data_IF_664065230825
#
_entry.id   IF_664065230825
#
_cell.length_a   1.000
_cell.length_b   1.000
_cell.length_c   1.000
_cell.angle_alpha   90.00
_cell.angle_beta   90.00
_cell.angle_gamma   90.00
#
_symmetry.space_group_name_H-M   'P 1'
#
loop_
_entity.id
_entity.type
_entity.pdbx_description
1 polymer ?
#
# COMPACT_ATOMS: atom_id res chain seq x y z
N UNK A 1 9.72 -32.12 52.67
CA UNK A 1 9.34 -31.11 52.59
C UNK A 1 10.70 -29.97 52.75
N UNK A 2 11.54 -29.64 52.01
CA UNK A 2 12.40 -29.62 52.31
C UNK A 2 12.99 -28.08 51.28
N UNK A 3 13.28 -27.46 52.65
CA UNK A 3 14.33 -26.26 52.78
C UNK A 3 15.74 -26.86 51.59
N UNK A 4 16.88 -26.09 51.51
CA UNK A 4 17.18 -24.75 51.28
C UNK A 4 17.83 -24.37 50.28
N UNK A 5 18.16 -23.02 50.02
CA UNK A 5 19.06 -22.78 49.47
C UNK A 5 21.14 -23.22 49.95
N UNK A 6 22.05 -22.95 49.14
CA UNK A 6 23.32 -22.79 49.23
C UNK A 6 24.41 -22.88 48.46
N UNK A 7 25.25 -22.05 48.36
CA UNK A 7 26.63 -22.14 47.47
C UNK A 7 26.97 -23.24 45.95
N UNK A 8 27.89 -22.35 45.38
CA UNK A 8 29.11 -22.80 44.22
C UNK A 8 29.61 -23.84 44.60
N UNK A 9 29.81 -24.66 43.30
CA UNK A 9 30.95 -25.35 43.48
C UNK A 9 31.67 -25.60 41.76
N UNK A 10 33.19 -25.57 41.79
CA UNK A 10 33.54 -25.88 40.50
C UNK A 10 33.78 -27.48 39.57
N UNK A 11 33.60 -27.34 38.18
CA UNK A 11 33.65 -28.18 38.02
C UNK A 11 34.54 -28.04 36.83
N UNK A 12 35.94 -28.00 36.61
CA UNK A 12 36.80 -28.03 35.14
C UNK A 12 36.36 -29.41 34.79
N UNK A 13 36.22 -29.19 33.27
CA UNK A 13 36.92 -30.38 32.53
C UNK A 13 38.04 -29.85 31.33
N UNK A 14 38.66 -30.03 31.61
CA UNK A 14 39.92 -29.54 30.04
C UNK A 14 39.76 -31.11 29.11
N UNK A 15 39.21 -30.78 27.90
CA UNK A 15 40.25 -31.67 26.98
C UNK A 15 40.75 -30.66 25.69
N UNK A 16 41.91 -30.66 25.71
CA UNK A 16 42.59 -29.95 24.02
C UNK A 16 42.39 -30.55 22.75
N UNK A 17 42.53 -29.74 21.96
CA UNK A 17 42.29 -30.16 20.80
C UNK A 17 42.56 -29.59 19.82
N UNK A 18 43.38 -29.20 19.20
CA UNK A 18 43.80 -28.08 18.01
C UNK A 18 43.17 -28.80 16.58
N UNK A 19 43.02 -27.54 16.09
CA UNK A 19 42.51 -27.77 14.46
C UNK A 19 41.84 -26.78 13.52
N UNK A 20 42.65 -26.32 12.58
CA UNK A 20 41.97 -24.65 12.05
C UNK A 20 40.92 -24.48 11.40
N UNK A 21 40.27 -23.54 11.37
CA UNK A 21 38.81 -23.40 10.85
C UNK A 21 39.49 -22.15 9.35
N UNK A 22 39.39 -22.93 8.61
CA UNK A 22 38.95 -22.54 7.23
C UNK A 22 37.74 -22.11 7.29
N UNK A 23 37.29 -20.94 7.30
CA UNK A 23 35.77 -20.93 7.22
C UNK A 23 35.31 -20.08 5.68
N UNK A 24 34.90 -21.51 5.36
CA UNK A 24 33.90 -21.13 3.88
C UNK A 24 32.31 -20.91 4.71
N UNK A 25 31.85 -20.29 4.40
CA UNK A 25 30.50 -19.79 4.74
C UNK A 25 29.50 -21.03 3.92
N UNK A 26 29.16 -21.44 5.28
CA UNK A 26 28.46 -22.78 4.88
C UNK A 26 27.32 -22.36 5.73
N UNK A 27 25.97 -21.87 5.24
CA UNK A 27 24.72 -21.75 6.22
C UNK A 27 24.46 -23.36 5.68
N UNK A 28 23.74 -23.37 7.32
CA UNK A 28 23.60 -24.96 7.92
C UNK A 28 22.33 -25.12 6.95
N UNK A 29 21.81 -26.47 6.79
CA UNK A 29 20.55 -26.77 5.87
C UNK A 29 20.05 -27.43 6.80
N UNK A 30 18.91 -26.25 7.95
CA UNK A 30 18.14 -27.14 8.42
C UNK A 30 17.05 -27.76 7.94
N UNK A 31 16.74 -28.93 8.43
CA UNK A 31 15.24 -30.06 8.21
C UNK A 31 14.72 -29.20 9.21
N UNK A 32 14.12 -27.99 8.64
CA UNK A 32 13.06 -27.79 8.81
C UNK A 32 11.32 -28.22 8.89
N UNK A 33 10.66 -29.12 9.76
CA UNK A 33 9.36 -29.36 9.38
C UNK A 33 8.24 -27.95 9.58
N UNK A 34 7.23 -27.96 8.83
CA UNK A 34 6.80 -26.67 8.47
C UNK A 34 5.89 -26.24 9.56
N UNK A 35 6.39 -24.89 9.23
CA UNK A 35 5.60 -24.16 10.57
C UNK A 35 4.18 -23.31 9.45
N UNK A 36 3.08 -23.29 10.23
CA UNK A 36 1.99 -23.25 9.74
C UNK A 36 2.00 -22.07 9.34
N UNK A 37 2.75 -21.19 8.93
CA UNK A 37 2.73 -19.90 8.39
C UNK A 37 3.70 -19.85 6.96
N UNK A 38 4.46 -21.09 7.12
CA UNK A 38 5.09 -21.41 5.89
C UNK A 38 4.31 -21.13 4.54
N UNK A 39 5.07 -20.17 3.39
CA UNK A 39 4.09 -20.11 2.66
C UNK A 39 3.45 -21.58 1.65
N UNK A 40 4.01 -22.34 1.86
CA UNK A 40 3.06 -24.03 1.28
C UNK A 40 1.84 -23.72 1.69
N UNK A 41 1.17 -23.14 2.95
CA UNK A 41 0.38 -23.14 3.74
C UNK A 41 -1.16 -22.15 3.03
N UNK A 42 -0.52 -21.60 2.08
CA UNK A 42 -1.53 -20.70 1.46
C UNK A 42 -2.13 -21.43 0.18
N UNK A 43 -1.34 -22.50 -0.54
CA UNK A 43 -1.56 -23.10 -1.13
C UNK A 43 -2.43 -24.47 -0.94
N UNK A 44 -2.52 -24.34 0.38
CA UNK A 44 -3.35 -25.99 1.17
C UNK A 44 -4.70 -25.14 1.61
N UNK A 45 -4.98 -23.97 1.75
CA UNK A 45 -6.34 -23.18 2.10
C UNK A 45 -7.33 -23.51 0.67
N UNK A 46 -6.91 -23.46 -0.37
CA UNK A 46 -7.44 -23.64 -1.79
C UNK A 46 -8.36 -25.12 -1.80
N UNK A 47 -9.59 -25.30 -1.92
CA UNK A 47 -10.63 -26.39 -1.85
C UNK A 47 -9.76 -27.71 -2.81
N UNK A 48 -9.13 -27.26 -4.21
CA UNK A 48 -8.50 -28.12 -4.71
C UNK A 48 -7.40 -28.47 -4.49
N UNK A 49 -6.21 -28.10 -3.73
CA UNK A 49 -5.44 -28.55 -3.15
C UNK A 49 -5.43 -28.97 -1.40
N UNK A 50 -7.17 -29.14 -0.62
CA UNK A 50 -6.79 -29.55 0.33
C UNK A 50 -6.85 -30.73 0.61
N UNK A 51 -6.56 -32.06 0.03
CA UNK A 51 -5.90 -33.23 0.00
C UNK A 51 -4.57 -32.85 0.00
N UNK A 52 -3.85 -32.09 -0.50
CA UNK A 52 -2.22 -32.08 -0.46
C UNK A 52 -1.07 -32.29 0.60
N UNK A 53 -1.83 -31.39 1.38
CA UNK A 53 -0.86 -31.22 2.48
C UNK A 53 -0.94 -32.42 3.74
N UNK A 54 -1.91 -32.90 3.63
CA UNK A 54 -2.24 -34.14 4.71
C UNK A 54 -1.16 -35.61 4.00
N UNK A 55 -0.45 -35.48 2.96
CA UNK A 55 0.12 -36.48 2.30
C UNK A 55 1.71 -36.81 2.58
N UNK A 56 2.21 -35.18 2.71
CA UNK A 56 3.42 -34.68 2.26
C UNK A 56 4.42 -34.25 3.84
N UNK A 57 3.55 -34.42 5.26
CA UNK A 57 3.90 -34.06 6.05
C UNK A 57 5.29 -35.38 7.13
N UNK A 58 6.55 -34.30 6.81
CA UNK A 58 7.47 -34.91 6.90
C UNK A 58 8.48 -35.46 6.08
N UNK A 59 8.09 -34.71 4.90
CA UNK A 59 9.39 -34.65 3.61
C UNK A 59 9.78 -33.54 3.30
N UNK A 60 10.69 -33.42 2.46
CA UNK A 60 12.07 -32.30 2.07
C UNK A 60 11.51 -31.22 0.91
N UNK A 61 10.82 -30.80 1.51
CA UNK A 61 10.84 -29.35 0.17
C UNK A 61 11.25 -29.58 -1.20
N UNK A 62 12.74 -29.79 -1.33
CA UNK A 62 13.43 -29.83 -2.93
C UNK A 62 12.79 -31.16 -3.28
N UNK A 63 11.76 -32.34 -2.81
CA UNK A 63 11.80 -33.09 -3.06
C UNK A 63 10.06 -33.15 -3.39
N UNK A 64 9.02 -32.57 -2.64
CA UNK A 64 7.92 -31.64 -2.85
C UNK A 64 7.87 -31.21 -4.67
N UNK A 65 8.92 -30.38 -4.78
CA UNK A 65 8.83 -29.34 -5.80
C UNK A 65 9.10 -30.05 -7.06
N UNK A 66 9.55 -31.77 -7.02
CA UNK A 66 9.89 -32.19 -8.44
C UNK A 66 8.75 -33.34 -8.26
N UNK A 67 7.94 -33.97 -7.50
CA UNK A 67 6.65 -34.71 -7.29
C UNK A 67 5.87 -34.07 -8.58
N UNK A 68 5.30 -35.00 -8.78
CA UNK A 68 4.40 -35.24 -10.40
C UNK A 68 2.88 -34.30 -10.03
N UNK A 69 2.42 -34.72 -8.28
CA UNK A 69 1.53 -34.35 -8.03
C UNK A 69 1.39 -32.42 -7.77
N UNK A 70 2.97 -32.14 -7.51
CA UNK A 70 3.20 -30.46 -7.23
C UNK A 70 2.70 -29.86 -8.68
N UNK A 71 3.24 -30.39 -9.29
CA UNK A 71 3.72 -30.16 -11.13
C UNK A 71 1.40 -30.38 -11.21
N UNK A 72 1.13 -30.89 -11.21
CA UNK A 72 -0.43 -31.22 -11.59
C UNK A 72 -1.18 -30.12 -10.76
N UNK A 73 -1.34 -29.98 -9.01
CA UNK A 73 -1.53 -29.30 -8.43
C UNK A 73 -1.06 -27.50 -8.89
N UNK A 74 0.22 -27.28 -9.48
CA UNK A 74 -0.22 -25.80 -10.06
C UNK A 74 -0.36 -26.12 -11.20
N UNK A 75 -0.38 -26.87 -11.94
CA UNK A 75 -1.78 -26.82 -13.43
C UNK A 75 -2.82 -26.87 -13.16
N UNK A 76 -3.82 -27.17 -12.16
CA UNK A 76 -4.89 -26.92 -11.41
C UNK A 76 -5.16 -26.07 -11.21
N UNK A 77 -3.84 -25.23 -10.15
CA UNK A 77 -3.97 -23.99 -9.49
C UNK A 77 -3.99 -22.75 -10.68
N UNK A 78 -3.08 -23.07 -11.48
CA UNK A 78 -3.24 -22.06 -12.87
C UNK A 78 -4.18 -21.96 -13.88
N UNK A 79 -4.83 -22.85 -13.94
CA UNK A 79 -5.91 -23.16 -14.74
C UNK A 79 -7.30 -22.71 -13.75
N UNK A 80 -7.38 -22.50 -12.58
CA UNK A 80 -8.24 -22.36 -11.52
C UNK A 80 -8.01 -20.50 -11.52
N UNK A 81 -6.85 -19.88 -11.29
CA UNK A 81 -6.12 -18.63 -11.32
C UNK A 81 -6.77 -17.85 -12.89
N UNK A 82 -6.79 -18.44 -13.71
CA UNK A 82 -7.57 -18.07 -15.00
C UNK A 82 -8.49 -18.07 -14.88
N UNK A 83 -9.54 -18.76 -14.50
CA UNK A 83 -11.22 -19.08 -14.22
C UNK A 83 -11.10 -17.82 -13.74
N UNK A 84 -12.32 -17.38 -14.37
CA UNK A 84 -12.84 -15.69 -13.73
C UNK A 84 -11.82 -14.45 -13.66
N UNK A 85 -11.11 -14.53 -14.64
CA UNK A 85 -9.69 -13.52 -14.91
C UNK A 85 -10.65 -12.27 -15.72
N UNK A 86 -10.96 -11.50 -15.62
CA UNK A 86 -11.50 -10.51 -16.53
C UNK A 86 -11.15 -9.26 -16.09
N UNK A 87 -10.37 -8.36 -17.41
CA UNK A 87 -9.76 -7.11 -17.35
C UNK A 87 -10.80 -6.04 -16.53
N UNK A 88 -10.67 -5.22 -15.65
CA UNK A 88 -11.27 -4.81 -15.26
C UNK A 88 -11.49 -2.58 -15.77
N UNK A 89 -10.67 -2.94 -16.82
CA UNK A 89 -10.27 -1.44 -17.52
C UNK A 89 -11.00 -1.88 -18.93
N UNK A 90 -10.59 -2.67 -19.55
CA UNK A 90 -10.92 -2.98 -21.10
C UNK A 90 -12.07 -3.75 -21.47
N UNK A 91 -12.23 -4.40 -20.54
CA UNK A 91 -13.70 -6.01 -20.51
C UNK A 91 -13.11 -6.95 -21.18
N UNK A 92 -11.62 -7.21 -21.75
CA UNK A 92 -11.30 -8.54 -21.81
C UNK A 92 -11.56 -9.59 -20.68
N UNK A 93 -12.09 -10.79 -21.76
CA UNK A 93 -12.30 -12.06 -21.24
C UNK A 93 -11.74 -13.17 -21.67
N UNK A 94 -10.82 -12.86 -22.63
CA UNK A 94 -10.14 -13.61 -23.60
C UNK A 94 -8.86 -14.04 -22.74
N UNK A 95 -8.58 -15.14 -22.46
CA UNK A 95 -7.75 -15.89 -21.09
C UNK A 95 -6.11 -15.71 -21.56
N UNK A 96 -6.19 -16.16 -23.00
CA UNK A 96 -4.89 -15.81 -24.09
C UNK A 96 -4.27 -14.68 -24.07
N UNK A 97 -4.81 -13.60 -23.65
CA UNK A 97 -4.48 -12.42 -23.64
C UNK A 97 -4.20 -11.64 -22.16
N UNK A 98 -4.30 -12.43 -21.09
CA UNK A 98 -3.52 -12.28 -19.60
C UNK A 98 -2.20 -12.87 -19.70
N UNK A 99 -1.44 -11.99 -19.15
CA UNK A 99 0.15 -12.49 -19.07
C UNK A 99 0.43 -12.37 -17.89
N UNK A 100 1.31 -13.72 -16.89
CA UNK A 100 1.71 -13.33 -15.76
C UNK A 100 3.25 -12.20 -15.81
N UNK A 101 3.18 -11.35 -14.88
CA UNK A 101 4.30 -10.43 -15.16
C UNK A 101 5.38 -10.53 -13.76
N UNK A 102 4.67 -10.96 -12.76
CA UNK A 102 5.39 -11.31 -11.67
C UNK A 102 4.88 -12.16 -10.66
N UNK A 103 5.50 -13.11 -9.68
CA UNK A 103 5.58 -14.00 -9.12
C UNK A 103 5.99 -14.06 -7.47
N UNK A 104 4.89 -14.24 -6.76
CA UNK A 104 5.61 -14.07 -5.81
C UNK A 104 4.67 -15.69 -4.59
N UNK A 105 5.21 -15.44 -3.41
CA UNK A 105 5.04 -16.62 -2.42
C UNK A 105 3.48 -16.40 -2.24
N UNK A 106 2.82 -15.31 -2.36
CA UNK A 106 1.63 -15.27 -1.73
C UNK A 106 0.46 -14.50 -2.60
N UNK A 107 1.07 -14.33 -3.61
CA UNK A 107 0.04 -13.61 -4.78
C UNK A 107 0.87 -13.53 -5.74
N UNK A 108 0.31 -13.47 -6.97
CA UNK A 108 0.57 -13.06 -8.49
C UNK A 108 0.27 -12.01 -9.39
N UNK A 109 0.94 -11.05 -10.13
CA UNK A 109 1.03 -10.24 -10.62
C UNK A 109 0.73 -10.32 -12.10
N UNK A 110 -0.68 -10.31 -13.08
CA UNK A 110 -0.68 -10.77 -14.53
C UNK A 110 -1.00 -8.90 -14.91
N UNK A 111 -1.24 -9.36 -16.55
CA UNK A 111 -1.77 -7.96 -17.19
C UNK A 111 -2.13 -8.05 -18.40
N UNK A 112 -3.11 -7.20 -18.90
CA UNK A 112 -3.96 -7.79 -19.95
C UNK A 112 -2.99 -7.17 -20.88
N UNK A 113 -2.67 -8.32 -21.77
CA UNK A 113 -2.14 -7.60 -23.50
C UNK A 113 -3.13 -6.55 -24.05
N UNK A 114 -4.24 -6.59 -23.71
CA UNK A 114 -4.82 -5.87 -24.87
C UNK A 114 -4.95 -4.18 -24.52
N UNK A 115 -4.76 -3.80 -23.08
CA UNK A 115 -4.67 -2.37 -22.48
C UNK A 115 -3.14 -2.24 -21.60
N UNK A 116 -3.18 -2.98 -21.11
CA UNK A 116 -1.82 -3.24 -20.70
C UNK A 116 -1.80 -2.94 -19.20
N UNK A 117 -3.14 -3.22 -18.92
CA UNK A 117 -3.64 -2.97 -17.17
C UNK A 117 -3.42 -3.52 -16.27
N UNK A 118 -2.59 -4.04 -15.14
CA UNK A 118 -1.88 -4.67 -14.49
C UNK A 118 -2.53 -5.22 -13.41
N UNK A 119 -3.16 -6.32 -12.66
CA UNK A 119 -3.66 -6.47 -11.65
C UNK A 119 -3.37 -8.03 -10.74
N UNK A 120 -3.66 -7.91 -9.49
CA UNK A 120 -3.55 -9.11 -8.74
C UNK A 120 -4.97 -10.26 -8.89
N UNK A 121 -4.96 -11.48 -9.61
CA UNK A 121 -6.16 -12.00 -9.77
C UNK A 121 -7.25 -12.52 -8.96
N UNK A 122 -7.85 -12.33 -8.66
CA UNK A 122 -9.57 -13.00 -7.32
C UNK A 122 -9.04 -14.05 -7.03
N UNK A 123 -8.14 -14.76 -7.50
CA UNK A 123 -7.71 -15.79 -6.56
C UNK A 123 -7.24 -15.71 -5.52
N UNK A 124 -6.53 -14.74 -5.48
CA UNK A 124 -5.65 -13.94 -4.40
C UNK A 124 -6.01 -13.24 -3.40
N UNK A 125 -7.39 -12.23 -4.06
CA UNK A 125 -7.78 -11.40 -3.11
C UNK A 125 -9.12 -11.75 -2.55
N UNK A 126 -9.51 -12.96 -1.92
CA UNK A 126 -10.04 -13.33 -0.95
C UNK A 126 -9.16 -12.98 0.37
N UNK A 127 -8.17 -13.28 0.67
CA UNK A 127 -7.27 -13.25 1.40
C UNK A 127 -7.22 -11.76 2.42
N UNK A 128 -7.64 -11.03 1.87
CA UNK A 128 -7.32 -9.15 2.16
C UNK A 128 -9.01 -8.37 3.17
N UNK A 129 -8.16 -8.49 4.05
CA UNK A 129 -9.51 -7.90 4.95
C UNK A 129 -8.95 -6.37 5.41
N UNK A 130 -10.01 -5.36 5.08
CA UNK A 130 -9.27 -4.17 5.04
C UNK A 130 -9.66 -3.48 6.24
N UNK A 131 -10.58 -4.26 7.43
CA UNK A 131 -11.47 -3.97 8.40
C UNK A 131 -10.30 -3.25 9.56
N UNK A 132 -9.21 -4.34 9.75
CA UNK A 132 -8.14 -4.51 10.39
C UNK A 132 -6.78 -4.09 10.36
N UNK A 133 -6.59 -3.48 9.07
CA UNK A 133 -4.84 -3.14 8.25
C UNK A 133 -4.48 -2.48 9.20
N UNK A 134 -4.89 -1.49 10.33
CA UNK A 134 -4.08 -0.64 10.98
C UNK A 134 -3.93 -0.97 12.51
N UNK A 135 -3.17 -0.85 13.44
CA UNK A 135 -3.16 -1.09 14.60
C UNK A 135 -3.04 -0.20 15.82
N UNK A 136 -4.06 -0.90 16.98
CA UNK A 136 -3.82 -0.34 18.05
C UNK A 136 -2.02 0.81 18.42
N UNK A 137 -1.23 0.25 18.38
CA UNK A 137 0.46 1.25 18.16
C UNK A 137 0.48 1.78 17.53
N UNK A 138 0.12 1.62 16.09
CA UNK A 138 -0.05 2.77 14.81
C UNK A 138 -0.84 3.99 15.57
N UNK A 139 -1.81 3.68 15.88
CA UNK A 139 -2.81 4.51 16.65
C UNK A 139 -2.05 5.78 17.12
N UNK A 140 -1.44 4.71 18.36
CA UNK A 140 -0.83 5.51 19.68
C UNK A 140 0.70 6.39 18.85
N UNK A 141 1.40 5.51 17.74
CA UNK A 141 1.93 6.52 17.15
C UNK A 141 2.09 7.86 16.53
N UNK A 142 0.42 7.46 15.78
CA UNK A 142 0.07 8.86 15.31
C UNK A 142 -0.58 9.93 16.44
N UNK A 143 -1.01 9.84 17.56
CA UNK A 143 -1.70 10.31 18.04
C UNK A 143 -0.14 11.14 19.24
N UNK A 144 0.69 10.36 19.30
CA UNK A 144 2.23 11.32 19.52
C UNK A 144 3.47 11.97 18.75
N UNK A 145 2.46 11.67 17.34
CA UNK A 145 2.96 12.96 16.11
C UNK A 145 2.70 14.36 16.27
N UNK A 146 2.91 15.18 15.58
CA UNK A 146 2.91 16.26 15.48
C UNK A 146 1.79 16.46 14.05
N UNK A 147 0.53 16.56 14.27
CA UNK A 147 -0.52 16.95 13.33
C UNK A 147 -0.76 17.93 12.81
N UNK A 148 -0.20 18.96 13.36
CA UNK A 148 -0.14 20.56 12.67
C UNK A 148 0.81 20.10 11.84
N UNK A 149 2.19 19.84 11.47
CA UNK A 149 2.57 18.99 10.31
C UNK A 149 2.09 18.87 9.48
N UNK A 150 1.51 17.50 9.33
CA UNK A 150 0.63 16.47 8.75
C UNK A 150 0.03 17.71 7.82
N UNK A 151 -1.16 17.92 8.63
CA UNK A 151 -2.80 18.97 8.25
C UNK A 151 -1.85 20.05 7.04
N UNK A 152 -0.66 20.76 7.69
CA UNK A 152 -0.32 21.96 6.99
C UNK A 152 0.47 21.13 5.26
N UNK A 153 1.01 19.71 5.52
CA UNK A 153 1.49 19.07 4.04
C UNK A 153 0.48 19.13 2.86
N UNK A 154 -1.11 18.72 3.65
CA UNK A 154 -2.09 18.64 3.10
C UNK A 154 -2.23 19.99 2.36
N UNK A 155 -2.29 20.98 2.90
CA UNK A 155 -2.70 22.39 2.78
C UNK A 155 -2.21 22.78 0.66
N UNK A 156 -0.78 22.18 1.35
CA UNK A 156 -0.50 22.15 -0.74
C UNK A 156 -1.18 21.38 -1.61
N UNK A 157 -1.85 19.98 -1.64
CA UNK A 157 -2.68 19.19 -2.01
C UNK A 157 -3.94 20.56 -2.23
N UNK A 158 -4.67 21.03 -1.44
CA UNK A 158 -6.09 21.47 -1.07
C UNK A 158 -5.40 22.92 -2.10
N UNK A 159 -5.33 23.03 -1.71
CA UNK A 159 -4.14 24.86 -3.19
C UNK A 159 -4.41 24.20 -4.47
N UNK A 160 -4.27 22.99 -4.64
CA UNK A 160 -4.50 22.64 -6.08
C UNK A 160 -5.75 22.19 -6.68
N UNK A 161 -6.56 21.40 -5.55
CA UNK A 161 -7.78 21.54 -6.04
C UNK A 161 -8.45 22.76 -6.08
N UNK A 162 -8.09 23.42 -4.93
CA UNK A 162 -9.45 24.86 -4.69
C UNK A 162 -9.02 25.73 -6.10
N UNK A 163 -7.94 25.79 -6.97
CA UNK A 163 -7.83 26.05 -8.43
C UNK A 163 -8.69 25.67 -9.30
N UNK A 164 -9.66 24.36 -9.52
CA UNK A 164 -10.61 23.73 -10.22
C UNK A 164 -11.48 23.42 -9.62
N UNK A 165 -11.99 23.18 -8.69
CA UNK A 165 -12.92 23.64 -7.55
C UNK A 165 -12.85 24.40 -6.56
N UNK A 166 -13.81 25.56 -7.01
CA UNK A 166 -13.22 26.36 -5.45
C UNK A 166 -14.17 26.33 -3.98
N UNK A 167 -13.64 25.25 -2.96
CA UNK A 167 -14.91 25.52 -2.09
C UNK A 167 -15.76 24.24 -2.13
N UNK A 168 -17.06 24.24 -1.36
CA UNK A 168 -18.13 23.51 -1.49
C UNK A 168 -18.10 22.36 -0.41
N UNK A 169 -18.73 21.36 -0.83
CA UNK A 169 -18.95 19.53 -0.11
C UNK A 169 -17.95 19.22 -0.86
N UNK A 170 -16.78 18.92 0.26
CA UNK A 170 -15.61 17.76 -0.03
C UNK A 170 -15.96 16.32 0.55
N UNK A 171 -16.16 15.79 -0.27
CA UNK A 171 -16.27 14.24 0.54
C UNK A 171 -14.90 13.12 0.39
N UNK A 172 -14.32 12.88 1.02
CA UNK A 172 -12.70 11.67 1.32
C UNK A 172 -13.54 10.26 1.95
N UNK A 173 -13.04 10.00 0.70
CA UNK A 173 -13.65 7.76 0.40
C UNK A 173 -12.09 7.20 1.02
N UNK A 174 -12.33 6.74 2.36
CA UNK A 174 -11.43 6.37 2.38
C UNK A 174 -10.14 7.42 3.85
N UNK A 175 -10.84 8.18 4.89
CA UNK A 175 -10.48 9.29 5.21
C UNK A 175 -8.92 9.42 5.83
N UNK A 176 -8.53 7.75 6.15
CA UNK A 176 -7.30 7.43 6.80
C UNK A 176 -7.33 7.92 8.37
N UNK A 177 -6.37 8.93 8.71
CA UNK A 177 -5.85 9.85 10.04
C UNK A 177 -6.78 10.36 10.02
N UNK A 178 -7.07 11.14 8.82
CA UNK A 178 -8.26 12.61 9.11
C UNK A 178 -7.58 13.89 8.41
N UNK A 179 -6.24 13.66 8.56
CA UNK A 179 -5.32 15.00 8.46
C UNK A 179 -5.55 15.66 7.20
N UNK A 180 -6.08 14.95 5.99
CA UNK A 180 -6.23 15.65 4.51
C UNK A 180 -7.48 16.32 4.90
N UNK A 181 -8.49 15.40 5.40
CA UNK A 181 -9.99 16.30 6.00
C UNK A 181 -10.09 17.31 6.27
N UNK A 182 -9.35 17.28 7.90
CA UNK A 182 -8.69 18.33 8.67
C UNK A 182 -8.12 19.36 7.64
N UNK A 183 -7.26 19.26 7.51
CA UNK A 183 -6.73 20.45 6.28
C UNK A 183 -7.72 21.03 5.45
N UNK A 184 -8.96 20.67 4.93
CA UNK A 184 -10.00 20.70 3.90
C UNK A 184 -10.85 21.65 5.36
N UNK A 185 -11.24 20.90 6.28
CA UNK A 185 -12.22 22.33 6.71
C UNK A 185 -11.32 23.43 7.11
N UNK A 186 -10.14 23.15 7.64
CA UNK A 186 -9.41 24.45 7.57
C UNK A 186 -8.90 25.76 6.54
N UNK A 187 -9.49 24.88 5.58
CA UNK A 187 -9.11 26.02 4.14
C UNK A 187 -10.71 26.15 3.37
N UNK A 188 -11.85 26.20 4.52
CA UNK A 188 -13.36 26.50 4.79
C UNK A 188 -14.13 25.51 4.08
N UNK A 189 -13.81 24.10 3.53
CA UNK A 189 -14.84 22.95 2.78
C UNK A 189 -15.48 22.72 3.71
N UNK A 190 -16.76 22.37 3.60
CA UNK A 190 -17.55 21.65 4.41
C UNK A 190 -17.58 20.20 3.47
N UNK A 191 -17.09 19.27 4.84
CA UNK A 191 -16.31 18.40 4.70
C UNK A 191 -17.14 17.12 5.09
N UNK A 192 -16.82 15.86 4.90
CA UNK A 192 -17.25 14.47 5.22
C UNK A 192 -16.37 13.25 5.08
N UNK A 193 -17.00 11.86 5.22
CA UNK A 193 -16.21 11.15 4.49
C UNK A 193 -16.39 9.51 5.06
N UNK A 194 -16.02 8.62 4.85
CA UNK A 194 -16.08 7.45 5.60
C UNK A 194 -14.76 6.69 5.63
N UNK A 195 -14.73 5.70 5.91
CA UNK A 195 -13.44 4.83 6.72
C UNK A 195 -13.80 3.63 7.42
N UNK A 196 -13.13 2.70 7.03
CA UNK A 196 -13.48 1.26 6.98
C UNK A 196 -12.72 0.98 8.62
N UNK A 197 -11.46 1.33 8.51
CA UNK A 197 -10.92 0.80 9.68
C UNK A 197 -11.15 1.72 10.81
N UNK A 198 -11.47 1.23 12.36
CA UNK A 198 -12.23 1.29 13.00
C UNK A 198 -11.28 2.38 14.11
N UNK A 199 -9.51 1.47 14.07
CA UNK A 199 -8.92 2.87 14.78
C UNK A 199 -8.63 4.25 14.16
N UNK A 200 -8.56 4.25 12.72
CA UNK A 200 -8.29 5.49 12.08
C UNK A 200 -9.90 5.89 12.06
N UNK A 201 -10.89 5.95 12.04
CA UNK A 201 -12.06 6.25 12.35
C UNK A 201 -12.25 6.86 13.59
N UNK A 202 -11.91 6.69 14.55
CA UNK A 202 -12.15 6.59 15.96
C UNK A 202 -11.29 7.53 16.12
N UNK A 203 -9.76 7.99 15.67
CA UNK A 203 -8.98 9.38 15.89
C UNK A 203 -9.55 10.47 15.15
N UNK A 204 -9.66 9.94 13.70
CA UNK A 204 -10.45 11.07 13.03
C UNK A 204 -11.83 12.14 14.02
N UNK A 205 -12.39 11.07 14.29
CA UNK A 205 -14.26 11.76 14.86
C UNK A 205 -13.48 11.95 16.50
N UNK A 206 -12.96 11.22 17.15
CA UNK A 206 -12.85 12.01 18.48
C UNK A 206 -11.55 12.67 18.55
N UNK A 207 -10.09 12.51 17.94
CA UNK A 207 -9.26 13.04 18.22
C UNK A 207 -9.35 14.50 17.56
N UNK A 208 -9.66 14.36 16.38
CA UNK A 208 -9.68 15.52 15.08
C UNK A 208 -10.72 16.35 15.19
N UNK A 209 -11.95 15.83 15.61
CA UNK A 209 -13.43 16.48 15.52
C UNK A 209 -13.97 16.32 13.89
N UNK A 210 -13.63 15.07 13.09
CA UNK A 210 -14.28 15.47 11.73
C UNK A 210 -15.80 14.52 11.35
N UNK A 211 -16.05 14.89 10.76
CA UNK A 211 -17.82 13.80 10.54
C UNK A 211 -17.33 12.78 9.47
N UNK A 212 -17.32 11.91 10.13
CA UNK A 212 -16.26 10.32 9.33
C UNK A 212 -17.07 9.45 9.53
N UNK A 213 -17.92 8.49 8.93
CA UNK A 213 -18.70 7.55 9.01
C UNK A 213 -17.65 6.33 8.86
N UNK A 214 -17.92 5.33 9.66
CA UNK A 214 -17.16 3.84 10.12
C UNK A 214 -18.17 2.52 9.15
N UNK A 215 -18.41 2.47 8.04
CA UNK A 215 -18.74 1.89 6.86
C UNK A 215 -18.10 1.74 5.82
N UNK A 216 -18.78 0.74 4.74
CA UNK A 216 -18.08 0.45 3.71
C UNK A 216 -18.83 1.75 2.74
N UNK A 217 -18.37 2.12 1.97
CA UNK A 217 -18.53 3.07 0.97
C UNK A 217 -20.01 2.83 0.03
N UNK A 218 -19.98 1.63 -0.50
CA UNK A 218 -21.25 1.16 -0.85
C UNK A 218 -22.12 1.01 -0.46
N UNK A 219 -22.20 1.05 1.22
CA UNK A 219 -23.37 1.00 2.23
C UNK A 219 -23.96 2.18 2.90
N UNK A 220 -23.13 3.42 2.18
CA UNK A 220 -23.35 4.84 2.37
C UNK A 220 -24.78 5.34 1.83
N UNK A 221 -25.91 5.98 2.60
CA UNK A 221 -26.97 6.17 2.03
C UNK A 221 -27.02 7.05 0.15
N UNK A 222 -27.41 6.93 -0.27
CA UNK A 222 -27.55 7.82 -1.84
C UNK A 222 -27.75 9.13 -1.27
N UNK A 223 -26.64 9.94 -2.14
CA UNK A 223 -27.27 11.61 -2.06
C UNK A 223 -26.37 11.94 -3.96
N UNK A 224 -27.10 11.95 -4.50
CA UNK A 224 -26.98 12.16 -5.67
C UNK A 224 -26.70 13.35 -6.01
N UNK A 225 -25.71 13.68 -6.66
CA UNK A 225 -25.36 15.63 -6.93
C UNK A 225 -25.56 16.15 -5.65
N UNK A 226 -24.86 15.39 -4.36
CA UNK A 226 -24.94 16.24 -3.34
C UNK A 226 -23.13 16.63 -3.05
N UNK A 227 -22.54 16.42 -3.77
CA UNK A 227 -20.89 16.33 -3.42
C UNK A 227 -20.27 17.41 -4.81
N UNK A 228 -19.19 18.63 -4.00
CA UNK A 228 -18.76 18.83 -5.61
C UNK A 228 -17.15 18.51 -5.70
N UNK A 229 -16.59 18.04 -4.93
CA UNK A 229 -15.24 17.70 -4.46
C UNK A 229 -15.49 15.97 -4.12
N UNK A 230 -14.63 14.83 -4.36
CA UNK A 230 -14.77 13.90 -4.14
C UNK A 230 -12.76 13.38 -4.26
N UNK A 231 -12.01 12.90 -2.81
CA UNK A 231 -11.57 12.78 -2.80
C UNK A 231 -11.06 11.04 -2.24
N UNK A 232 -9.97 10.53 -3.22
CA UNK A 232 -9.57 9.31 -2.86
C UNK A 232 -7.96 9.05 -2.80
N UNK A 233 -7.27 9.02 -1.48
CA UNK A 233 -6.01 9.07 -1.43
C UNK A 233 -5.26 7.39 -1.21
N UNK A 234 -4.55 6.82 -2.09
CA UNK A 234 -4.03 5.47 -1.76
C UNK A 234 -5.40 4.71 -1.47
N UNK A 235 -6.47 4.71 -2.30
CA UNK A 235 -7.64 3.18 -2.10
C UNK A 235 -7.92 2.87 -3.37
N UNK A 236 -8.29 3.53 -4.24
CA UNK A 236 -8.56 2.73 -5.90
C UNK A 236 -8.10 1.43 -5.80
N UNK A 237 -6.41 1.52 -5.49
CA UNK A 237 -6.00 0.14 -5.51
C UNK A 237 -6.02 -1.29 -5.27
N UNK A 238 -6.96 -0.82 -4.03
CA UNK A 238 -7.11 -1.51 -3.47
C UNK A 238 -8.91 -2.38 -3.20
N UNK A 239 -9.66 -1.67 -4.19
CA UNK A 239 -10.91 -2.03 -4.57
C UNK A 239 -10.93 -2.84 -5.64
N UNK A 240 -11.45 -3.94 -5.60
CA UNK A 240 -11.90 -5.08 -6.61
C UNK A 240 -12.51 -4.64 -7.44
N UNK A 241 -13.47 -3.95 -7.81
CA UNK A 241 -14.42 -3.61 -8.84
C UNK A 241 -14.31 -1.96 -8.81
N UNK A 242 -13.31 -1.04 -9.03
CA UNK A 242 -13.00 -0.09 -9.26
C UNK A 242 -14.21 1.27 -10.19
N UNK A 243 -14.30 0.15 -10.98
CA UNK A 243 -15.76 0.66 -12.02
C UNK A 243 -16.86 0.66 -11.38
N UNK A 244 -17.39 -0.26 -10.17
CA UNK A 244 -18.37 0.04 -9.20
C UNK A 244 -18.25 1.68 -8.63
N UNK A 245 -17.35 1.77 -8.15
CA UNK A 245 -16.59 2.80 -7.13
C UNK A 245 -16.92 4.15 -7.97
N UNK A 246 -16.15 4.09 -8.88
CA UNK A 246 -16.52 5.60 -10.30
C UNK A 246 -17.60 5.77 -10.17
N UNK A 247 -18.75 4.33 -10.92
CA UNK A 247 -19.96 4.98 -10.99
C UNK A 247 -20.62 5.56 -9.83
N UNK A 248 -20.23 4.99 -8.57
CA UNK A 248 -20.93 5.77 -6.89
C UNK A 248 -20.70 7.10 -7.00
N UNK A 249 -19.14 7.13 -7.18
CA UNK A 249 -18.66 8.51 -7.27
C UNK A 249 -19.30 9.44 -8.52
N UNK A 250 -19.33 9.37 -9.46
CA UNK A 250 -20.12 9.59 -10.46
C UNK A 250 -21.37 10.24 -10.02
N UNK A 251 -22.51 9.28 -9.51
CA UNK A 251 -23.70 9.77 -8.84
C UNK A 251 -23.37 10.93 -8.10
N UNK A 252 -22.71 10.93 -6.69
CA UNK A 252 -22.90 11.20 -5.54
C UNK A 252 -22.21 12.84 -6.32
N UNK A 253 -21.44 13.12 -7.35
CA UNK A 253 -20.98 14.18 -7.72
C UNK A 253 -21.87 15.37 -8.22
N UNK A 254 -22.03 16.27 -8.05
CA UNK A 254 -22.51 17.49 -8.67
C UNK A 254 -22.56 17.65 -10.39
N UNK A 255 -23.01 18.31 -10.91
CA UNK A 255 -23.12 18.65 -12.37
C UNK A 255 -21.44 19.06 -11.78
N UNK A 256 -20.29 19.34 -13.23
CA UNK A 256 -18.70 19.76 -12.98
C UNK A 256 -17.97 19.27 -11.83
N UNK A 257 -18.41 18.41 -10.86
CA UNK A 257 -17.82 17.73 -9.69
C UNK A 257 -16.50 17.68 -10.19
N UNK A 258 -15.87 17.71 -8.98
CA UNK A 258 -14.21 17.19 -9.22
C UNK A 258 -13.74 15.85 -8.57
N UNK A 259 -13.42 15.10 -9.24
CA UNK A 259 -12.32 13.60 -8.79
C UNK A 259 -10.99 14.04 -8.28
N UNK A 260 -10.76 13.81 -7.40
CA UNK A 260 -9.36 14.08 -7.08
C UNK A 260 -8.44 12.66 -6.53
N UNK A 261 -8.15 11.51 -7.08
CA UNK A 261 -7.64 10.40 -6.63
C UNK A 261 -5.86 10.13 -7.36
N UNK A 262 -5.62 9.27 -5.72
CA UNK A 262 -3.84 9.02 -5.88
C UNK A 262 -3.90 7.60 -5.91
N UNK A 263 -3.02 6.84 -6.60
CA UNK A 263 -2.44 5.66 -7.06
C UNK A 263 -0.91 5.33 -7.71
N UNK A 264 -0.52 3.95 -7.28
CA UNK A 264 0.40 3.62 -7.21
C UNK A 264 0.89 3.64 -8.72
N UNK A 265 1.77 4.16 -9.38
CA UNK A 265 2.41 4.18 -10.81
C UNK A 265 2.87 2.67 -11.60
N UNK A 266 2.18 2.17 -12.06
CA UNK A 266 2.99 0.70 -12.19
C UNK A 266 4.38 0.72 -13.25
N UNK A 267 4.06 2.16 -14.32
CA UNK A 267 5.03 2.47 -15.67
C UNK A 267 6.05 4.15 -14.90
N UNK A 268 5.93 3.83 -13.48
CA UNK A 268 6.90 5.18 -13.28
C UNK A 268 8.35 4.37 -13.49
N UNK A 269 9.62 5.77 -13.57
CA UNK A 269 10.76 5.74 -13.44
C UNK A 269 11.28 4.47 -12.63
N UNK A 270 10.97 4.32 -11.58
CA UNK A 270 11.22 3.66 -10.10
C UNK A 270 10.75 2.27 -10.61
N UNK A 271 9.57 1.94 -10.65
CA UNK A 271 9.12 0.77 -10.60
C UNK A 271 9.75 0.13 -12.00
N UNK A 272 9.53 0.90 -13.39
CA UNK A 272 10.53 0.20 -14.45
C UNK A 272 12.23 0.09 -14.03
N UNK A 273 12.71 0.47 -13.26
CA UNK A 273 14.20 0.26 -12.65
C UNK A 273 14.28 -0.44 -11.52
N UNK A 274 13.19 -1.11 -10.82
CA UNK A 274 13.70 -1.89 -9.38
C UNK A 274 12.34 -3.25 -9.83
N UNK A 275 11.24 -3.21 -10.61
CA UNK A 275 10.85 -4.28 -11.10
C UNK A 275 10.15 -5.50 -9.98
N UNK A 276 10.29 -6.57 -9.98
CA UNK A 276 9.82 -7.27 -8.70
C UNK A 276 10.02 -7.11 -7.33
N UNK A 277 11.06 -5.71 -7.09
CA UNK A 277 11.55 -5.40 -6.06
C UNK A 277 10.71 -4.04 -5.80
N UNK A 278 9.57 -3.22 -6.55
CA UNK A 278 8.85 -2.38 -6.63
C UNK A 278 8.04 -2.16 -5.10
N UNK A 279 8.43 -1.61 -4.31
CA UNK A 279 7.79 -1.30 -3.06
C UNK A 279 6.22 -1.00 -3.23
N UNK A 280 5.78 -0.80 -3.59
CA UNK A 280 3.95 -0.77 -4.11
C UNK A 280 3.59 -2.13 -4.69
N UNK A 281 4.19 -2.93 -4.85
CA UNK A 281 3.75 -4.67 -5.23
C UNK A 281 3.57 -4.95 -3.79
N UNK A 282 2.35 -5.68 -3.55
CA UNK A 282 1.80 -6.35 -2.48
C UNK A 282 0.46 -6.63 -2.92
N UNK A 283 0.42 -8.00 -1.91
CA UNK A 283 -1.13 -8.55 -2.36
C UNK A 283 -2.57 -7.84 -1.86
N UNK A 284 -2.24 -6.74 -0.99
CA UNK A 284 -2.79 -5.97 -0.92
C UNK A 284 -3.78 -4.87 -1.96
N UNK A 285 -2.97 -5.01 -2.99
CA UNK A 285 -2.87 -3.64 -4.52
C UNK A 285 -3.19 -4.65 -5.65
N UNK A 286 -4.40 -4.61 -5.63
CA UNK A 286 -5.14 -5.43 -6.47
C UNK A 286 -5.25 -4.88 -7.89
N UNK A 287 -5.08 -3.57 -8.05
CA UNK A 287 -4.98 -2.71 -9.25
C UNK A 287 -3.60 -2.25 -9.20
N UNK A 288 -3.12 -2.22 -10.58
CA UNK A 288 -1.65 -1.48 -10.99
C UNK A 288 -2.05 -0.47 -12.18
N UNK A 289 -2.43 0.36 -11.58
CA UNK A 289 -2.56 1.88 -13.14
C UNK A 289 -1.11 2.02 -13.02
N UNK A 290 -1.59 2.51 -14.51
CA UNK A 290 -0.63 3.45 -15.29
C UNK A 290 -1.51 4.64 -15.36
N UNK A 291 -0.42 5.92 -16.59
CA UNK A 291 -1.55 7.29 -16.48
C UNK A 291 -2.62 6.92 -17.71
N UNK A 292 -2.18 5.83 -19.00
CA UNK A 292 -3.04 5.29 -20.24
C UNK A 292 -4.60 4.33 -19.04
N UNK A 293 -4.27 3.28 -18.74
CA UNK A 293 -5.01 2.66 -18.09
C UNK A 293 -6.05 3.40 -17.06
N UNK A 294 -5.78 4.35 -15.72
CA UNK A 294 -6.88 4.99 -15.42
C UNK A 294 -7.40 5.96 -15.95
N UNK A 295 -6.95 6.66 -17.05
CA UNK A 295 -7.41 7.60 -17.77
C UNK A 295 -8.30 7.21 -18.81
N UNK A 296 -8.51 5.57 -19.76
CA UNK A 296 -9.29 4.95 -20.06
C UNK A 296 -10.42 4.86 -18.94
N UNK A 297 -10.30 4.04 -17.97
CA UNK A 297 -10.81 3.83 -16.71
C UNK A 297 -11.90 4.83 -16.65
N UNK A 298 -11.59 5.93 -16.13
CA UNK A 298 -12.15 7.00 -16.04
C UNK A 298 -13.03 7.64 -17.30
N UNK A 299 -12.23 7.43 -18.58
CA UNK A 299 -13.44 8.29 -19.25
C UNK A 299 -14.96 7.04 -19.68
N UNK A 300 -14.29 5.69 -19.13
CA UNK A 300 -15.40 4.56 -18.84
C UNK A 300 -16.41 4.99 -18.30
N UNK A 301 -16.25 4.92 -17.10
CA UNK A 301 -17.09 5.96 -16.11
C UNK A 301 -17.35 7.43 -15.87
N UNK A 302 -17.38 7.90 -17.28
CA UNK A 302 -18.00 9.37 -17.27
C UNK A 302 -17.42 10.32 -16.78
N UNK A 303 -16.08 10.57 -16.39
CA UNK A 303 -15.09 11.08 -16.34
C UNK A 303 -14.07 11.97 -17.14
N UNK A 304 -13.94 12.95 -17.08
CA UNK A 304 -12.60 13.76 -18.00
C UNK A 304 -11.36 14.22 -17.08
N UNK A 305 -10.39 13.29 -17.65
CA UNK A 305 -9.41 13.78 -16.97
C UNK A 305 -8.54 15.08 -17.39
N UNK A 306 -8.93 15.93 -16.43
CA UNK A 306 -8.18 17.15 -16.61
C UNK A 306 -6.43 17.26 -16.69
N UNK A 307 -5.77 16.77 -15.47
CA UNK A 307 -4.50 16.69 -15.28
C UNK A 307 -4.36 15.26 -14.59
N UNK A 308 -3.28 14.43 -14.82
CA UNK A 308 -2.23 14.07 -14.14
C UNK A 308 -0.66 14.65 -13.82
N UNK A 309 -0.31 14.46 -12.20
CA UNK A 309 0.94 14.71 -11.57
C UNK A 309 1.78 13.29 -11.16
N UNK A 310 2.70 13.21 -11.21
CA UNK A 310 3.44 12.24 -10.56
C UNK A 310 3.68 12.83 -8.88
N UNK A 311 3.77 12.05 -8.28
CA UNK A 311 3.93 12.06 -6.08
C UNK A 311 4.89 11.34 -6.16
N UNK A 312 5.76 12.29 -5.26
CA UNK A 312 6.71 11.63 -4.51
C UNK A 312 6.39 11.48 -2.95
N UNK A 313 6.32 10.66 -1.97
CA UNK A 313 5.93 10.85 -0.60
C UNK A 313 7.48 11.64 -0.03
N UNK A 314 7.50 13.00 0.30
CA UNK A 314 8.43 13.44 1.22
C UNK A 314 9.03 12.72 2.46
N UNK A 315 8.18 11.86 3.18
CA UNK A 315 8.37 10.71 4.22
C UNK A 315 9.75 9.96 3.46
N UNK A 316 8.99 9.50 2.02
CA UNK A 316 10.11 8.32 1.66
C UNK A 316 11.77 9.37 0.71
N UNK A 317 11.76 10.42 0.46
CA UNK A 317 12.47 11.15 0.26
C UNK A 317 13.63 11.60 1.59
N UNK A 318 13.03 11.77 2.46
CA UNK A 318 13.69 12.23 3.76
C UNK A 318 14.08 10.97 4.28
N UNK A 319 13.53 10.02 4.51
CA UNK A 319 14.21 8.46 5.33
C UNK A 319 14.99 7.81 4.11
N UNK A 320 14.61 7.02 3.36
CA UNK A 320 15.43 6.45 2.21
C UNK A 320 16.13 7.18 1.50
N UNK A 321 16.29 8.48 1.02
CA UNK A 321 17.06 9.07 0.32
C UNK A 321 18.67 9.99 1.01
N UNK A 322 17.62 10.68 1.90
CA UNK A 322 18.70 12.40 2.11
C UNK A 322 19.24 11.49 3.57
N UNK A 323 18.32 10.84 4.64
CA UNK A 323 19.11 10.18 5.40
C UNK A 323 20.32 9.18 5.33
N UNK A 324 20.19 8.04 4.66
CA UNK A 324 21.07 7.26 4.58
C UNK A 324 22.48 8.07 3.60
N UNK A 325 21.60 8.86 2.88
CA UNK A 325 23.25 9.95 2.16
C UNK A 325 23.73 10.65 3.60
N UNK A 326 23.22 11.35 4.16
CA UNK A 326 23.90 11.82 5.36
C UNK A 326 24.79 10.81 6.51
N UNK A 327 24.39 9.16 6.72
CA UNK A 327 25.09 8.80 7.57
C UNK A 327 25.70 8.37 6.48
N UNK A 328 25.94 8.17 5.01
CA UNK A 328 27.36 7.94 4.41
C UNK A 328 28.50 8.58 4.61
N UNK A 329 27.74 9.73 4.45
CA UNK A 329 29.06 11.05 4.50
C UNK A 329 29.56 10.91 5.63
N UNK A 330 29.08 10.77 6.76
CA UNK A 330 29.48 10.60 8.49
C UNK A 330 30.19 9.58 8.63
N UNK A 331 30.71 8.33 7.22
CA UNK A 331 31.06 7.39 7.83
C UNK A 331 30.54 6.33 8.46
N UNK A 332 29.28 6.69 8.61
CA UNK A 332 28.45 5.14 9.22
C UNK A 332 28.24 4.14 8.47
N UNK A 333 28.18 3.47 8.79
CA UNK A 333 28.78 2.02 7.66
C UNK A 333 26.79 0.81 7.86
N UNK A 334 26.43 1.19 9.32
CA UNK A 334 25.45 -0.15 9.74
C UNK A 334 23.91 0.22 8.67
N UNK A 335 23.69 -1.11 8.88
CA UNK A 335 22.28 -1.30 8.20
C UNK A 335 21.00 -0.22 9.26
N UNK A 336 20.56 0.53 8.18
CA UNK A 336 19.88 1.18 8.55
C UNK A 336 18.34 1.29 8.70
N UNK A 337 17.67 0.32 10.36
CA UNK A 337 16.36 0.13 10.45
C UNK A 337 15.21 1.16 10.45
N UNK A 338 14.27 0.47 10.17
CA UNK A 338 12.43 1.22 10.53
C UNK A 338 12.78 2.35 11.42
N UNK A 339 13.24 1.76 12.41
CA UNK A 339 13.02 2.70 13.61
C UNK A 339 14.18 4.15 13.54
N UNK A 340 15.22 3.89 13.17
CA UNK A 340 16.40 4.52 12.75
C UNK A 340 15.70 5.64 12.14
N UNK A 341 15.03 5.53 11.12
CA UNK A 341 14.42 6.53 10.07
C UNK A 341 13.41 7.02 10.58
N UNK A 342 12.55 6.58 11.41
CA UNK A 342 11.28 7.14 12.18
C UNK A 342 11.67 8.10 13.06
N UNK A 343 12.70 7.86 13.66
CA UNK A 343 13.70 8.58 14.67
C UNK A 343 14.03 10.04 13.92
N UNK A 344 14.78 9.75 13.09
CA UNK A 344 15.05 10.67 12.57
C UNK A 344 14.33 11.50 11.55
N UNK A 345 12.53 11.26 11.01
CA UNK A 345 11.57 11.99 10.41
C UNK A 345 11.32 12.84 11.55
N UNK A 346 11.17 12.17 13.02
CA UNK A 346 10.58 12.65 14.59
C UNK A 346 11.12 13.24 14.73
N UNK A 347 12.72 13.67 14.47
CA UNK A 347 13.44 14.83 15.02
C UNK A 347 13.61 16.08 14.22
N UNK A 348 13.40 15.90 12.58
CA UNK A 348 13.52 16.60 11.45
C UNK A 348 11.96 17.30 11.74
N UNK A 349 10.65 16.77 11.85
CA UNK A 349 9.64 17.05 11.89
C UNK A 349 9.31 17.88 13.43
N UNK A 350 10.27 17.94 14.33
CA UNK A 350 10.05 18.42 15.68
C UNK A 350 10.95 19.57 15.72
N UNK A 351 10.34 20.71 15.05
CA UNK A 351 11.22 22.31 15.09
C UNK A 351 10.46 23.29 15.39
N UNK A 352 10.69 24.05 15.52
CA UNK A 352 9.70 25.30 15.59
C UNK A 352 9.31 26.00 14.44
N UNK A 353 7.91 26.02 14.69
CA UNK A 353 7.07 26.07 13.12
C UNK A 353 7.25 26.84 12.13
N UNK A 354 8.22 28.10 12.07
CA UNK A 354 9.07 29.10 11.09
C UNK A 354 9.78 28.04 10.31
N UNK A 355 11.07 27.36 10.80
CA UNK A 355 11.42 26.28 9.95
C UNK A 355 10.64 25.53 9.43
N UNK A 356 9.84 24.86 9.84
CA UNK A 356 9.23 24.07 9.36
C UNK A 356 8.28 24.22 7.91
N UNK A 357 7.93 25.65 8.13
CA UNK A 357 6.92 26.30 6.89
C UNK A 357 8.09 26.66 5.95
N UNK A 358 9.23 27.47 6.23
CA UNK A 358 10.59 26.66 5.12
C UNK A 358 10.18 25.92 4.57
N UNK A 359 10.50 24.59 5.40
CA UNK A 359 10.84 23.69 4.67
C UNK A 359 9.08 22.53 3.54
N UNK A 360 8.23 23.15 4.80
CA UNK A 360 7.58 23.06 3.68
C UNK A 360 7.19 23.53 2.40
N UNK A 361 7.85 25.05 1.95
CA UNK A 361 7.73 25.68 0.94
C UNK A 361 8.84 24.84 0.00
N UNK A 362 9.72 24.68 0.74
CA UNK A 362 11.21 24.18 0.10
C UNK A 362 10.60 22.94 -0.29
N UNK A 363 9.78 22.27 0.34
CA UNK A 363 9.08 20.97 -0.75
C UNK A 363 8.14 21.08 -1.56
N UNK A 364 7.36 22.04 -1.38
CA UNK A 364 6.00 22.33 -2.39
C UNK A 364 7.19 22.81 -3.93
N UNK A 365 8.24 23.66 -4.07
CA UNK A 365 8.78 23.90 -4.81
C UNK A 365 9.64 22.49 -5.76
N UNK A 366 10.57 21.50 -4.31
CA UNK A 366 10.86 20.66 -5.03
C UNK A 366 9.91 19.01 -5.69
N UNK A 367 8.88 19.31 -4.93
CA UNK A 367 7.73 18.64 -5.42
C UNK A 367 7.33 18.45 -6.46
N UNK A 368 6.88 19.90 -7.29
CA UNK A 368 6.37 20.69 -8.33
C UNK A 368 7.25 20.55 -9.31
N UNK A 369 8.88 20.62 -9.48
CA UNK A 369 9.78 20.27 -9.88
C UNK A 369 9.85 18.64 -10.16
N UNK A 370 9.74 18.10 -9.20
CA UNK A 370 9.64 16.02 -9.77
C UNK A 370 8.76 15.88 -10.45
N UNK A 371 7.99 16.41 -10.15
CA UNK A 371 6.48 16.18 -11.09
C UNK A 371 6.38 16.67 -12.28
N UNK A 372 7.03 18.23 -12.64
CA UNK A 372 7.30 18.49 -13.92
C UNK A 372 8.21 17.49 -14.79
N UNK A 373 9.13 16.62 -14.06
CA UNK A 373 9.87 15.83 -14.33
C UNK A 373 9.15 14.50 -14.47
N UNK A 374 8.18 14.23 -14.20
CA UNK A 374 7.73 13.15 -14.17
C UNK A 374 8.53 12.08 -13.67
N UNK A 375 8.77 12.24 -11.99
CA UNK A 375 9.77 11.49 -11.11
C UNK A 375 8.71 11.21 -10.32
N UNK A 376 8.23 10.26 -10.08
CA UNK A 376 7.58 9.82 -8.66
C UNK A 376 7.37 8.14 -8.87
N UNK A 377 6.51 7.90 -7.61
CA UNK A 377 6.26 6.49 -7.60
C UNK A 377 4.51 5.99 -7.85
N UNK A 378 4.39 7.41 -7.45
CA UNK A 378 2.53 7.43 -7.88
C UNK A 378 2.26 8.38 -8.53
N UNK A 379 0.83 8.55 -8.90
CA UNK A 379 0.18 9.29 -9.92
C UNK A 379 -1.21 9.95 -9.15
N UNK A 380 -0.92 11.38 -8.60
CA UNK A 380 -2.73 12.08 -8.71
C UNK A 380 -3.04 12.58 -9.75
N UNK A 381 -4.35 12.07 -10.37
CA UNK A 381 -4.95 12.28 -11.29
C UNK A 381 -6.80 13.49 -11.11
N UNK A 382 -6.60 14.24 -11.91
CA UNK A 382 -7.59 15.35 -11.16
C UNK A 382 -8.46 15.32 -12.43
N UNK A 383 -10.09 14.54 -11.97
CA UNK A 383 -11.00 14.25 -13.01
C UNK A 383 -11.85 15.46 -12.98
N UNK A 384 -12.77 15.19 -13.66
CA UNK A 384 -14.37 16.17 -13.91
C UNK A 384 -15.39 15.43 -14.23
N UNK A 385 -16.35 15.79 -13.47
CA UNK A 385 -17.58 14.42 -14.11
C UNK A 385 -17.90 15.57 -15.77
N UNK A 386 -18.15 14.75 -16.77
CA UNK A 386 -18.90 15.02 -17.85
C UNK A 386 -20.46 15.05 -17.54
N UNK A 387 -20.95 15.77 -17.99
CA UNK A 387 -22.28 16.53 -18.52
C UNK A 387 -23.45 15.48 -18.98
#
# INVERSE_FOLDING_TARGET
MNNPGVVASDAKVRRNGKGGKNRSNVFPLDVGILHPDHPVMVWSKHPSCKGFVQKFRGTSFRYIQKSHAFLTCRKLLSLHVMADMHCKVCGNVEQQRFQQVYAFPTFEVWSCTVCNFHFVPPAFTELVSYDHYKTKAEQETVRQGNDWLKIQRHKSRLRKINRLQHGGKLFDLGVGWGHFLAAARDMGYNVSGVELSEYQWEYATRDLGLPVEHMNFFDLPASPGSTDVITMWDVLEHIEDAGAVLDRIHDMLCKNGLLVLQVPQIDSYISKKTRDKWSMLSHTHVNYFSPSTITRLLQDHGFEVLKIRSSIELKLLLMYVIYPRKRKKQGTADSISSDDRQHYFNKVTNRPKWILRIAVFLHDVIYDLLSLLNIGEEMVVYARKKA
#
